data_IF_404101679218
#
_entry.id   IF_404101679218
#
_cell.length_a   1.000
_cell.length_b   1.000
_cell.length_c   1.000
_cell.angle_alpha   90.00
_cell.angle_beta   90.00
_cell.angle_gamma   90.00
#
_symmetry.space_group_name_H-M   'P 1'
#
loop_
_entity.id
_entity.type
_entity.pdbx_description
1 polymer ?
#
# COMPACT_ATOMS: atom_id res chain seq x y z
N UNK A 1 -10.47 -17.40 7.78
CA UNK A 1 -9.99 -16.98 6.78
C UNK A 1 -7.72 -17.06 6.94
N UNK A 2 -7.57 -17.78 5.65
CA UNK A 2 -6.06 -18.40 5.76
C UNK A 2 -5.48 -16.94 5.67
N UNK A 3 -4.16 -17.26 6.30
CA UNK A 3 -3.35 -15.81 5.90
C UNK A 3 -2.54 -15.91 4.68
N UNK A 4 -2.46 -17.04 4.20
CA UNK A 4 -1.82 -17.52 2.61
C UNK A 4 -2.76 -16.19 1.81
N UNK A 5 -4.11 -16.60 1.60
CA UNK A 5 -5.40 -15.87 0.99
C UNK A 5 -5.38 -14.10 1.57
N UNK A 6 -4.64 -14.14 2.90
CA UNK A 6 -4.79 -12.66 2.87
C UNK A 6 -3.61 -11.77 2.52
N UNK A 7 -2.90 -12.55 2.24
CA UNK A 7 -1.48 -12.16 1.97
C UNK A 7 -1.09 -12.02 0.18
N UNK A 8 -1.64 -12.89 -0.37
CA UNK A 8 -1.74 -13.73 -1.67
C UNK A 8 -2.87 -13.45 -2.78
N UNK A 9 -3.89 -13.91 -2.10
CA UNK A 9 -4.84 -13.90 -2.86
C UNK A 9 -5.70 -12.45 -3.11
N UNK A 10 -7.21 -12.20 -3.79
CA UNK A 10 -6.93 -10.77 -4.41
C UNK A 10 -8.72 -11.16 -4.18
N UNK A 11 -9.50 -12.44 -4.03
CA UNK A 11 -10.71 -13.04 -4.07
C UNK A 11 -11.03 -12.76 -2.51
N UNK A 12 -12.40 -12.47 -2.17
CA UNK A 12 -13.29 -12.78 -0.54
C UNK A 12 -12.78 -10.77 -0.02
N UNK A 13 -13.41 -11.36 1.34
CA UNK A 13 -13.66 -9.75 1.89
C UNK A 13 -12.77 -9.82 3.06
N UNK A 14 -12.27 -8.56 3.31
CA UNK A 14 -11.48 -8.69 4.68
C UNK A 14 -12.12 -7.26 6.00
N UNK A 15 -12.29 -7.66 6.92
CA UNK A 15 -12.95 -6.32 8.23
C UNK A 15 -11.49 -5.31 7.96
N UNK A 16 -12.19 -4.39 9.12
CA UNK A 16 -11.11 -3.34 8.77
C UNK A 16 -9.98 -3.73 9.70
N UNK A 17 -9.91 -4.81 10.98
CA UNK A 17 -9.26 -4.74 11.69
C UNK A 17 -8.17 -5.80 11.15
N UNK A 18 -8.00 -6.50 10.27
CA UNK A 18 -7.34 -7.45 9.65
C UNK A 18 -6.65 -6.64 8.84
N UNK A 19 -7.46 -5.59 7.68
CA UNK A 19 -6.85 -4.27 6.95
C UNK A 19 -5.38 -3.90 7.95
N UNK A 20 -5.95 -3.11 8.97
CA UNK A 20 -4.94 -2.68 9.86
C UNK A 20 -3.88 -3.57 10.27
N UNK A 21 -3.95 -4.73 10.48
CA UNK A 21 -2.91 -5.60 10.91
C UNK A 21 -2.13 -6.07 9.85
N UNK A 22 -2.45 -6.09 8.52
CA UNK A 22 -1.36 -6.04 7.17
C UNK A 22 -0.49 -4.84 7.22
N UNK A 23 -1.27 -4.02 7.45
CA UNK A 23 -1.01 -2.40 7.17
C UNK A 23 0.28 -2.41 8.11
N UNK A 24 -0.37 -2.71 9.42
CA UNK A 24 1.11 -2.63 10.49
C UNK A 24 2.00 -3.16 10.75
N UNK A 25 1.73 -4.36 9.91
CA UNK A 25 2.93 -5.54 9.77
C UNK A 25 4.16 -5.07 8.73
N UNK A 26 3.54 -4.27 7.59
CA UNK A 26 4.25 -3.70 6.37
C UNK A 26 5.31 -2.70 6.97
N UNK A 27 4.20 -1.66 7.73
CA UNK A 27 5.01 -0.72 8.75
C UNK A 27 6.03 -0.91 9.65
N UNK A 28 6.33 -2.20 10.58
CA UNK A 28 6.80 -2.95 11.26
C UNK A 28 8.03 -3.41 10.51
N UNK A 29 7.80 -4.33 9.12
CA UNK A 29 9.16 -4.98 8.52
C UNK A 29 9.89 -3.29 7.68
N UNK A 30 8.89 -2.35 7.32
CA UNK A 30 9.62 -1.52 6.63
C UNK A 30 10.38 -0.91 7.97
N UNK A 31 10.17 -0.10 9.18
CA UNK A 31 11.22 0.31 10.14
C UNK A 31 12.36 -0.76 10.45
N UNK A 32 12.06 -1.90 10.70
CA UNK A 32 13.28 -2.92 11.07
C UNK A 32 13.93 -2.88 9.68
N UNK A 33 13.89 -2.66 8.54
CA UNK A 33 14.93 -2.79 7.04
C UNK A 33 15.31 -1.49 7.00
N UNK A 34 14.69 0.06 7.45
CA UNK A 34 15.67 1.12 7.49
C UNK A 34 16.11 1.07 8.61
N UNK A 35 16.09 1.01 9.66
CA UNK A 35 16.96 0.86 11.06
C UNK A 35 18.04 -0.72 10.45
N UNK A 36 17.94 -1.46 9.91
CA UNK A 36 18.93 -2.32 9.74
C UNK A 36 19.85 -1.84 8.78
N UNK A 37 19.60 -0.99 7.83
CA UNK A 37 20.33 -0.47 6.49
C UNK A 37 20.63 1.15 7.08
N UNK A 38 20.61 1.65 8.00
CA UNK A 38 21.31 2.66 8.68
C UNK A 38 22.34 2.10 9.58
N UNK A 39 22.02 1.28 10.49
CA UNK A 39 23.12 0.36 11.44
C UNK A 39 24.32 0.18 10.41
N UNK A 40 24.16 -0.43 9.07
CA UNK A 40 25.11 -1.29 8.36
C UNK A 40 25.21 -0.13 7.65
N UNK A 41 25.15 1.57 7.26
CA UNK A 41 25.25 1.77 6.46
C UNK A 41 27.01 2.32 6.34
N UNK A 42 27.36 2.62 7.45
CA UNK A 42 28.84 3.00 7.45
C UNK A 42 29.87 1.72 7.60
N UNK A 43 29.71 0.65 7.68
CA UNK A 43 29.89 -0.20 7.64
C UNK A 43 30.13 -0.96 6.19
N UNK A 44 28.98 -0.42 5.29
CA UNK A 44 29.08 -0.67 3.32
C UNK A 44 29.86 0.11 2.89
N UNK A 45 29.77 1.45 3.60
CA UNK A 45 31.15 2.55 2.59
C UNK A 45 32.59 2.21 2.96
N UNK A 46 33.09 1.64 3.78
CA UNK A 46 34.48 1.31 4.03
C UNK A 46 34.83 -0.26 3.53
N UNK A 47 34.07 -0.99 3.03
CA UNK A 47 34.58 -1.87 2.11
C UNK A 47 35.19 -1.67 0.67
N UNK A 48 36.47 -1.78 0.15
CA UNK A 48 36.82 -1.35 -1.11
C UNK A 48 35.75 -2.26 -2.36
N UNK A 49 34.70 -3.21 -1.89
CA UNK A 49 34.29 -4.04 -2.43
C UNK A 49 32.82 -3.51 -2.79
N UNK A 50 32.37 -1.85 -3.25
CA UNK A 50 31.73 -1.03 -2.83
C UNK A 50 30.56 -0.88 -3.68
N UNK A 51 30.61 -1.98 -4.72
CA UNK A 51 29.31 -2.92 -5.66
C UNK A 51 28.66 -3.42 -5.66
N UNK A 52 29.18 -4.61 -4.63
CA UNK A 52 28.42 -5.73 -4.13
C UNK A 52 27.42 -5.48 -3.47
N UNK A 53 28.02 -4.96 -1.70
CA UNK A 53 27.22 -4.77 -1.07
C UNK A 53 26.44 -3.99 -1.46
N UNK A 54 26.11 -2.77 -1.84
CA UNK A 54 25.58 -2.45 -2.21
C UNK A 54 24.27 -2.50 -2.76
N UNK A 55 24.94 -2.90 -3.80
CA UNK A 55 23.90 -3.45 -5.06
C UNK A 55 23.01 -4.50 -4.23
N UNK A 56 23.21 -5.67 -2.93
CA UNK A 56 22.19 -6.43 -2.44
C UNK A 56 21.92 -5.75 -1.73
N UNK A 57 22.39 -4.60 -0.92
CA UNK A 57 20.57 -3.57 -0.44
C UNK A 57 20.80 -3.06 -1.28
N UNK A 58 20.59 -2.72 -2.49
CA UNK A 58 19.73 -2.54 -3.76
C UNK A 58 18.41 -3.23 -3.88
N UNK A 59 18.60 -4.29 -4.02
CA UNK A 59 18.03 -5.77 -4.31
C UNK A 59 16.90 -6.33 -3.10
N UNK A 60 17.56 -6.34 -1.69
CA UNK A 60 16.69 -6.77 -0.52
C UNK A 60 15.48 -5.04 -0.29
N UNK A 61 15.97 -4.17 -0.79
CA UNK A 61 15.07 -2.39 -0.61
C UNK A 61 14.01 -2.77 -1.62
N UNK A 62 14.70 -3.21 -2.97
CA UNK A 62 13.32 -3.61 -4.37
C UNK A 62 12.91 -4.77 -3.67
N UNK A 63 12.75 -5.43 -3.21
CA UNK A 63 12.16 -6.48 -3.03
C UNK A 63 10.99 -6.40 -1.66
N UNK A 64 11.52 -5.14 -0.71
CA UNK A 64 11.04 -5.15 0.35
C UNK A 64 10.09 -4.52 0.03
N UNK A 65 9.88 -3.54 -1.11
CA UNK A 65 8.92 -2.67 -1.85
C UNK A 65 7.77 -3.09 -2.67
N UNK A 66 8.39 -4.47 -3.29
CA UNK A 66 7.47 -5.27 -4.08
C UNK A 66 6.75 -5.84 -3.30
N UNK A 67 7.23 -6.23 -2.26
CA UNK A 67 6.31 -7.61 -1.30
C UNK A 67 5.36 -6.85 -0.45
N UNK A 68 5.65 -5.25 0.14
CA UNK A 68 4.55 -4.36 0.57
C UNK A 68 3.71 -4.02 -0.32
N UNK A 69 3.99 -3.87 -1.86
CA UNK A 69 3.37 -3.18 -2.77
C UNK A 69 2.54 -4.31 -3.11
N UNK A 70 2.33 -5.61 -2.77
CA UNK A 70 1.86 -6.84 -3.36
C UNK A 70 0.83 -7.08 -2.36
N UNK A 71 1.39 -6.94 -1.19
CA UNK A 71 0.46 -7.25 0.18
C UNK A 71 -0.43 -6.38 0.72
N UNK A 72 -0.16 -5.32 0.36
CA UNK A 72 -0.98 -3.85 0.27
C UNK A 72 -2.18 -3.52 -0.74
N UNK A 73 -1.44 -4.16 -1.95
CA UNK A 73 -2.36 -3.95 -2.79
C UNK A 73 -3.56 -5.42 -2.67
N UNK A 74 -3.26 -6.45 -2.60
CA UNK A 74 -3.88 -7.33 -2.23
C UNK A 74 -5.05 -7.16 -0.42
N UNK A 75 -4.21 -6.70 -0.05
CA UNK A 75 -5.71 -6.45 1.54
C UNK A 75 -6.69 -5.23 0.72
N UNK A 76 -6.46 -4.19 0.07
CA UNK A 76 -6.89 -3.04 -0.71
C UNK A 76 -7.82 -3.29 -1.41
N UNK A 77 -7.92 -4.47 -2.25
CA UNK A 77 -8.80 -4.89 -3.19
C UNK A 77 -9.55 -5.63 -2.41
N UNK A 78 -9.40 -6.47 -1.14
CA UNK A 78 -10.74 -7.38 -0.49
C UNK A 78 -11.32 -5.82 0.61
N UNK A 79 -10.51 -5.10 1.02
CA UNK A 79 -11.24 -4.15 1.29
C UNK A 79 -12.40 -3.10 0.79
N UNK A 80 -12.11 -3.11 -0.76
CA UNK A 80 -12.97 -2.57 -1.74
C UNK A 80 -14.13 -3.41 -1.58
N UNK A 81 -13.88 -5.13 -1.74
CA UNK A 81 -14.98 -5.50 -2.13
C UNK A 81 -15.82 -5.85 -0.94
N UNK A 82 -15.51 -5.38 0.34
CA UNK A 82 -15.88 -5.47 1.40
C UNK A 82 -16.95 -4.21 1.71
N UNK A 83 -16.31 -3.05 1.05
CA UNK A 83 -17.65 -2.10 0.36
C UNK A 83 -18.26 -2.31 -0.63
N UNK A 84 -18.33 -3.45 -1.14
CA UNK A 84 -19.32 -3.60 -2.32
C UNK A 84 -18.60 -2.55 -3.37
N UNK A 85 -18.11 -2.48 -3.79
CA UNK A 85 -16.78 -1.75 -4.70
C UNK A 85 -16.32 -3.03 -5.40
N UNK A 86 -15.81 -2.58 -6.95
CA UNK A 86 -14.96 -3.55 -7.92
C UNK A 86 -13.66 -2.68 -7.17
N UNK A 87 -12.73 -4.05 -7.54
CA UNK A 87 -11.29 -3.62 -7.28
C UNK A 87 -10.98 -2.35 -8.28
N UNK A 88 -11.43 -2.05 -9.29
CA UNK A 88 -11.03 -0.94 -9.95
C UNK A 88 -10.89 0.55 -9.63
N UNK A 89 -11.65 0.51 -8.66
CA UNK A 89 -11.57 2.09 -7.83
C UNK A 89 -10.35 1.68 -7.06
N UNK A 90 -8.96 1.03 -7.22
CA UNK A 90 -7.61 1.16 -6.80
C UNK A 90 -7.00 2.03 -8.10
N UNK A 91 -7.65 2.09 -8.79
CA UNK A 91 -6.99 2.66 -10.19
C UNK A 91 -6.90 4.21 -9.51
N UNK A 92 -8.41 5.01 -9.54
CA UNK A 92 -8.66 6.25 -9.03
C UNK A 92 -8.21 6.46 -7.46
N UNK A 93 -7.44 5.87 -7.07
CA UNK A 93 -7.01 5.68 -5.03
C UNK A 93 -6.17 5.96 -5.49
N UNK A 94 -5.03 5.38 -6.08
CA UNK A 94 -3.36 5.25 -6.40
C UNK A 94 -3.10 5.48 -7.34
N UNK A 95 -3.60 5.05 -8.56
CA UNK A 95 -2.90 5.83 -10.23
C UNK A 95 -2.98 6.96 -10.68
N UNK A 96 -4.43 7.54 -10.05
CA UNK A 96 -4.87 8.98 -10.00
C UNK A 96 -4.16 9.77 -9.55
N UNK A 97 -3.50 10.05 -8.72
CA UNK A 97 -2.81 10.63 -7.44
C UNK A 97 -1.32 10.70 -8.13
N UNK A 98 -0.90 9.08 -8.32
CA UNK A 98 0.29 9.11 -8.91
C UNK A 98 0.33 10.09 -10.63
N UNK A 99 -0.55 9.97 -11.24
CA UNK A 99 -0.29 10.66 -12.49
C UNK A 99 -0.32 11.86 -12.27
N UNK A 100 -1.46 12.70 -11.10
CA UNK A 100 -1.41 14.10 -10.84
C UNK A 100 0.27 14.63 -10.45
N UNK A 101 0.55 13.92 -9.32
CA UNK A 101 1.84 14.21 -8.86
C UNK A 101 2.93 14.10 -10.21
N UNK A 102 3.03 13.05 -11.44
CA UNK A 102 3.84 13.13 -12.66
C UNK A 102 3.60 14.36 -13.07
N UNK A 103 2.05 15.03 -13.17
CA UNK A 103 2.08 16.27 -14.22
C UNK A 103 2.15 17.41 -12.86
N UNK A 104 2.66 17.58 -12.15
CA UNK A 104 2.79 18.72 -10.94
C UNK A 104 4.23 19.09 -11.66
N UNK A 105 5.22 18.09 -12.26
CA UNK A 105 5.87 18.76 -12.37
C UNK A 105 6.34 19.17 -14.02
N UNK A 106 5.15 19.81 -14.33
CA UNK A 106 5.39 20.31 -15.92
C UNK A 106 4.27 21.60 -15.41
N UNK A 107 3.97 22.31 -14.62
CA UNK A 107 2.75 22.96 -14.24
C UNK A 107 3.62 24.09 -13.49
N UNK A 108 3.13 25.07 -13.66
CA UNK A 108 3.55 26.30 -13.29
C UNK A 108 3.38 26.24 -11.36
N UNK A 109 3.49 27.21 -10.78
CA UNK A 109 3.18 27.24 -9.48
C UNK A 109 1.64 27.18 -8.93
N UNK A 110 0.76 28.13 -9.82
CA UNK A 110 -0.63 27.68 -9.57
C UNK A 110 -1.57 26.58 -9.96
N UNK A 111 -0.95 26.20 -11.29
CA UNK A 111 -1.45 24.81 -11.41
C UNK A 111 -1.08 23.51 -10.35
N UNK A 112 0.30 23.94 -10.35
CA UNK A 112 0.52 22.81 -9.00
C UNK A 112 -0.12 22.34 -7.77
N UNK A 113 -0.02 23.56 -7.00
CA UNK A 113 -0.89 23.43 -5.89
C UNK A 113 -2.73 23.39 -6.20
N UNK A 114 -3.06 23.76 -7.45
CA UNK A 114 -4.27 23.18 -7.84
C UNK A 114 -4.36 21.41 -7.81
N UNK A 115 -3.28 21.03 -8.83
CA UNK A 115 -3.41 19.15 -8.65
C UNK A 115 -2.99 18.79 -7.64
N UNK A 116 -2.28 19.04 -6.87
CA UNK A 116 -1.40 18.46 -5.61
C UNK A 116 -3.17 18.83 -4.73
N UNK A 117 -4.10 19.76 -5.08
CA UNK A 117 -5.26 19.92 -3.82
C UNK A 117 -6.37 18.68 -4.65
N UNK A 118 -6.47 18.67 -5.74
CA UNK A 118 -7.36 17.42 -6.37
C UNK A 118 -6.59 16.47 -5.47
N UNK A 119 -5.18 15.82 -6.23
CA UNK A 119 -4.60 14.76 -5.35
C UNK A 119 -4.89 14.14 -4.13
N UNK A 120 -4.65 15.31 -3.13
CA UNK A 120 -4.88 15.48 -1.89
C UNK A 120 -6.40 14.76 -1.56
N UNK A 121 -7.46 15.23 -2.16
CA UNK A 121 -9.20 15.08 -2.06
C UNK A 121 -8.90 13.72 -1.79
N UNK A 122 -8.91 13.26 -3.31
CA UNK A 122 -8.63 11.71 -3.69
C UNK A 122 -7.74 10.79 -2.76
N UNK A 123 -7.10 11.04 -2.38
CA UNK A 123 -6.11 10.28 -1.33
C UNK A 123 -7.03 10.23 -0.05
N UNK A 124 -7.00 11.48 0.45
CA UNK A 124 -7.79 11.38 1.54
C UNK A 124 -9.22 10.58 0.97
N UNK A 125 -10.00 10.48 0.26
CA UNK A 125 -11.18 9.64 0.11
C UNK A 125 -10.99 8.59 -0.23
N UNK A 126 -10.43 8.16 -0.41
CA UNK A 126 -9.46 6.62 -0.83
C UNK A 126 -9.16 5.94 0.83
N UNK A 127 -8.37 6.65 1.45
CA UNK A 127 -8.22 6.56 3.13
C UNK A 127 -9.08 6.14 3.46
N UNK A 128 -10.51 7.45 4.05
CA UNK A 128 -12.01 7.01 4.68
C UNK A 128 -12.56 5.97 3.90
N UNK A 129 -12.58 5.55 2.95
CA UNK A 129 -13.15 4.40 2.15
C UNK A 129 -12.60 2.99 2.47
N UNK A 130 -11.43 3.35 2.41
CA UNK A 130 -10.44 1.56 2.26
C UNK A 130 -10.17 1.39 3.98
N UNK A 131 -9.71 2.92 4.65
CA UNK A 131 -9.07 2.35 5.94
C UNK A 131 -10.38 2.76 7.53
N UNK A 132 -11.27 3.66 7.02
CA UNK A 132 -11.93 4.27 8.04
C UNK A 132 -13.57 3.54 8.08
N UNK A 133 -13.93 3.15 7.29
CA UNK A 133 -15.54 2.78 7.07
C UNK A 133 -15.83 1.35 6.86
N UNK A 134 -16.88 1.32 8.31
CA UNK A 134 -17.29 0.25 8.06
C UNK A 134 -17.61 -0.43 6.56
N UNK A 135 -17.51 -1.98 6.85
CA UNK A 135 -17.88 -3.12 5.30
C UNK A 135 -19.01 -2.95 5.07
N UNK A 136 -19.91 -3.89 4.36
CA UNK A 136 -21.21 -3.82 3.70
C UNK A 136 -21.57 -5.07 4.94
N UNK A 137 -22.95 -4.90 5.67
CA UNK A 137 -23.21 -5.85 6.22
C UNK A 137 -24.28 -6.98 5.34
N UNK A 138 -23.78 -8.53 6.40
CA UNK A 138 -24.57 -9.63 5.11
C UNK A 138 -23.81 -10.10 3.68
N UNK A 139 -23.92 -10.71 3.70
CA UNK A 139 -23.05 -11.18 1.86
C UNK A 139 -23.12 -10.43 0.99
N UNK A 140 -22.12 -10.15 -0.30
CA UNK A 140 -22.12 -9.48 -1.02
C UNK A 140 -21.68 -10.22 -2.42
N UNK A 141 -21.65 -9.86 -3.45
CA UNK A 141 -21.06 -10.40 -5.18
C UNK A 141 -19.79 -10.89 -4.41
N UNK A 142 -19.18 -10.45 -3.91
CA UNK A 142 -17.18 -10.79 -3.04
C UNK A 142 -17.67 -11.90 -2.29
N UNK A 143 -18.46 -11.93 -1.29
CA UNK A 143 -18.40 -13.27 -0.46
C UNK A 143 -19.74 -13.22 0.79
N UNK A 144 -19.41 -13.78 2.11
CA UNK A 144 -20.20 -13.59 3.05
C UNK A 144 -19.59 -12.59 3.94
N UNK A 145 -20.37 -11.89 4.83
CA UNK A 145 -19.66 -11.12 5.82
C UNK A 145 -18.55 -11.80 6.56
N UNK A 146 -17.05 -11.06 6.23
CA UNK A 146 -15.86 -11.62 7.25
C UNK A 146 -16.13 -11.58 8.69
N UNK A 147 -17.34 -10.59 9.21
CA UNK A 147 -17.99 -10.75 10.82
C UNK A 147 -19.01 -11.32 10.74
N UNK A 148 -19.68 -12.42 9.92
CA UNK A 148 -20.81 -13.45 10.59
C UNK A 148 -19.98 -14.62 11.04
N UNK A 149 -20.03 -14.76 12.60
CA UNK A 149 -19.99 -15.76 12.76
C UNK A 149 -20.49 -16.76 12.48
#
# INVERSE_FOLDING_TARGET
MNWKTAFFGFGGRVNRAKYWLVILANIVVWIAFIVLANILRDSVESFDGLSRISLLFGISGFTAIAFSLWTGFAVAVKRLHDRARSAWWIVLYWLVPIALGIAWLYLDDFGGLAVAGVSLAILLWGFVEIALLKGTAGANAYGPDPLAR
#
